data_IF_959544369211
#
_entry.id   IF_959544369211
#
_cell.length_a   1.000
_cell.length_b   1.000
_cell.length_c   1.000
_cell.angle_alpha   90.00
_cell.angle_beta   90.00
_cell.angle_gamma   90.00
#
_symmetry.space_group_name_H-M   'P 1'
#
loop_
_entity.id
_entity.type
_entity.pdbx_description
1 polymer ?
#
# COMPACT_ATOMS: atom_id res chain seq x y z
N UNK A 1 -4.37 4.64 28.69
CA UNK A 1 -5.77 5.21 28.34
C UNK A 1 -5.87 5.42 26.25
N UNK A 2 -6.44 4.41 25.88
CA UNK A 2 -6.29 4.23 24.35
C UNK A 2 -7.43 4.96 23.84
N UNK A 3 -7.07 6.38 22.64
CA UNK A 3 -7.87 7.57 22.10
C UNK A 3 -9.13 6.41 21.61
N UNK A 4 -10.34 7.31 21.69
CA UNK A 4 -11.58 6.54 21.46
C UNK A 4 -12.33 8.02 20.74
N UNK A 5 -13.08 7.60 19.33
CA UNK A 5 -13.74 8.72 19.40
C UNK A 5 -15.31 8.26 18.98
N UNK A 6 -16.13 9.38 19.62
CA UNK A 6 -17.26 9.25 19.26
C UNK A 6 -18.28 9.94 18.16
N UNK A 7 -19.41 8.40 17.72
CA UNK A 7 -20.14 8.52 16.53
C UNK A 7 -21.28 8.41 16.60
N UNK A 8 -22.22 9.07 16.18
CA UNK A 8 -23.48 9.16 16.27
C UNK A 8 -23.85 8.47 15.38
N UNK A 9 -24.34 7.34 15.30
CA UNK A 9 -25.08 6.22 14.00
C UNK A 9 -26.55 6.59 14.27
N UNK A 10 -26.91 6.86 13.23
CA UNK A 10 -28.45 6.66 12.63
C UNK A 10 -28.75 5.01 12.03
N UNK A 11 -29.64 4.23 12.88
CA UNK A 11 -30.17 2.57 12.74
C UNK A 11 -31.78 2.72 12.35
N UNK A 12 -31.71 1.82 11.25
CA UNK A 12 -32.69 1.30 10.60
C UNK A 12 -33.11 0.13 11.36
N UNK A 13 -33.57 0.00 13.07
CA UNK A 13 -33.72 -0.84 13.87
C UNK A 13 -34.57 -2.27 13.01
N UNK A 14 -35.57 -1.80 12.03
CA UNK A 14 -37.01 -3.12 11.69
C UNK A 14 -35.51 -3.69 10.33
N UNK A 15 -34.42 -3.17 9.63
CA UNK A 15 -33.70 -3.73 8.57
C UNK A 15 -32.05 -4.34 9.73
N UNK A 16 -32.18 -4.19 10.61
CA UNK A 16 -30.74 -3.92 11.54
C UNK A 16 -29.61 -3.57 10.73
N UNK A 17 -29.56 -2.32 10.52
CA UNK A 17 -28.35 -1.55 9.50
C UNK A 17 -28.91 -0.03 9.76
N UNK A 18 -27.01 -0.16 9.48
CA UNK A 18 -26.69 1.46 9.85
C UNK A 18 -27.24 2.14 8.46
N UNK A 19 -27.80 3.96 8.65
CA UNK A 19 -27.92 4.38 7.53
C UNK A 19 -26.77 5.10 7.41
N UNK A 20 -26.31 5.78 8.47
CA UNK A 20 -25.50 7.15 7.79
C UNK A 20 -24.89 7.36 9.71
N UNK A 21 -23.55 7.10 9.75
CA UNK A 21 -22.98 8.15 11.07
C UNK A 21 -22.44 9.19 10.83
N UNK A 22 -22.85 10.25 12.17
CA UNK A 22 -22.34 11.66 12.19
C UNK A 22 -20.88 11.41 12.65
N UNK A 23 -20.29 11.88 12.01
CA UNK A 23 -18.70 11.85 12.50
C UNK A 23 -17.91 13.60 12.45
N UNK A 24 -17.21 13.41 13.56
CA UNK A 24 -16.38 14.50 13.71
C UNK A 24 -14.76 14.74 13.05
N UNK A 25 -14.49 15.71 12.43
CA UNK A 25 -12.96 15.66 12.05
C UNK A 25 -12.31 14.92 12.81
N UNK A 26 -11.57 14.48 13.50
CA UNK A 26 -10.57 13.49 13.62
C UNK A 26 -11.00 12.30 13.65
N UNK A 27 -11.63 11.62 13.47
CA UNK A 27 -12.45 10.24 13.40
C UNK A 27 -12.34 10.24 11.71
N UNK A 28 -12.65 11.15 11.03
CA UNK A 28 -12.28 11.56 9.65
C UNK A 28 -10.99 11.33 9.12
N UNK A 29 -10.31 12.06 9.56
CA UNK A 29 -8.71 12.06 9.23
C UNK A 29 -8.56 10.57 9.62
N UNK A 30 -9.16 10.30 10.19
CA UNK A 30 -8.07 8.51 10.76
C UNK A 30 -8.47 7.41 9.59
N UNK A 31 -10.00 7.79 8.97
CA UNK A 31 -10.86 7.34 8.21
C UNK A 31 -10.17 7.33 6.49
N UNK A 32 -9.85 8.73 6.33
CA UNK A 32 -9.11 8.83 5.51
C UNK A 32 -7.41 8.85 5.27
N UNK A 33 -6.92 8.01 6.19
CA UNK A 33 -5.25 8.19 6.48
C UNK A 33 -5.28 6.88 5.42
N UNK A 34 -6.27 5.81 6.03
CA UNK A 34 -6.00 4.54 5.77
C UNK A 34 -5.82 4.05 4.71
N UNK A 35 -6.32 5.19 3.56
CA UNK A 35 -6.28 5.10 2.32
C UNK A 35 -4.57 5.15 1.52
N UNK A 36 -4.06 6.13 2.69
CA UNK A 36 -2.46 6.73 1.99
C UNK A 36 -1.89 5.40 3.15
N UNK A 37 -2.02 4.12 3.61
CA UNK A 37 -1.31 3.19 3.86
C UNK A 37 -0.76 2.37 3.10
N UNK A 38 0.60 1.86 3.55
CA UNK A 38 0.78 0.97 2.10
C UNK A 38 0.20 -0.44 2.40
N UNK A 39 -0.11 -1.47 1.32
CA UNK A 39 -1.12 -2.52 1.31
C UNK A 39 -0.42 -3.42 2.51
N UNK A 40 1.02 -3.88 2.05
CA UNK A 40 1.66 -4.38 3.13
C UNK A 40 1.30 -3.85 4.18
N UNK A 41 1.67 -3.29 5.00
CA UNK A 41 1.08 -2.66 6.49
C UNK A 41 -0.55 -3.06 6.68
N UNK A 42 -1.28 -2.81 6.08
CA UNK A 42 -2.29 -3.07 6.09
C UNK A 42 -2.96 -4.95 6.24
N UNK A 43 -2.18 -5.33 5.17
CA UNK A 43 -2.16 -6.92 5.84
C UNK A 43 -1.20 -7.24 6.75
N UNK A 44 -0.35 -6.82 7.34
CA UNK A 44 -0.07 -7.08 8.71
C UNK A 44 -0.57 -6.23 9.99
N UNK A 45 -1.90 -5.68 9.61
CA UNK A 45 -2.94 -4.82 10.54
C UNK A 45 -3.49 -5.84 10.68
N UNK A 46 -4.03 -6.63 9.57
CA UNK A 46 -5.08 -7.48 9.42
C UNK A 46 -4.90 -8.55 9.97
N UNK A 47 -3.68 -9.35 9.60
CA UNK A 47 -3.29 -10.42 10.15
C UNK A 47 -2.54 -10.70 11.43
N UNK A 48 -2.88 -10.87 12.73
CA UNK A 48 -2.36 -11.29 13.63
C UNK A 48 -0.82 -11.59 13.71
N UNK A 49 -0.73 -12.31 12.58
CA UNK A 49 1.13 -13.00 12.77
C UNK A 49 2.35 -11.90 11.79
N UNK A 50 3.56 -12.45 12.11
CA UNK A 50 4.73 -11.96 11.73
C UNK A 50 4.95 -12.37 10.59
N UNK A 51 4.45 -12.25 9.90
CA UNK A 51 5.08 -12.82 8.31
C UNK A 51 6.03 -12.57 7.87
N UNK A 52 6.96 -13.74 8.32
CA UNK A 52 8.67 -14.05 8.06
C UNK A 52 8.16 -14.11 6.47
N UNK A 53 8.54 -13.27 6.27
CA UNK A 53 9.06 -13.62 4.22
C UNK A 53 10.25 -14.02 4.31
N UNK A 54 10.25 -15.86 4.28
CA UNK A 54 11.34 -16.14 4.47
C UNK A 54 11.45 -16.75 2.62
N UNK A 55 11.37 -15.49 1.99
CA UNK A 55 11.38 -15.44 0.57
C UNK A 55 13.13 -16.19 -0.57
N UNK A 56 14.01 -15.97 0.67
CA UNK A 56 15.19 -15.86 0.68
C UNK A 56 15.39 -15.23 -0.77
N UNK A 57 16.86 -15.30 -1.27
CA UNK A 57 17.12 -14.18 -2.98
C UNK A 57 17.07 -13.24 -2.88
N UNK A 58 16.78 -12.40 -1.96
CA UNK A 58 16.61 -10.22 -1.87
C UNK A 58 17.81 -10.37 -3.06
N UNK A 59 18.23 -9.50 -3.92
CA UNK A 59 18.90 -8.62 -4.58
C UNK A 59 19.90 -8.23 -3.76
N UNK A 60 19.46 -7.47 -2.55
CA UNK A 60 20.70 -7.10 -1.44
C UNK A 60 19.90 -7.08 0.18
N UNK A 61 20.77 -7.57 1.03
CA UNK A 61 20.53 -7.50 2.44
C UNK A 61 19.26 -6.46 2.72
N UNK A 62 19.31 -4.92 2.11
CA UNK A 62 18.57 -4.07 2.62
C UNK A 62 17.07 -4.25 1.69
N UNK A 63 16.90 -5.12 0.63
CA UNK A 63 15.55 -5.18 0.06
C UNK A 63 14.56 -5.97 1.07
N UNK A 64 15.04 -7.11 2.24
CA UNK A 64 14.16 -7.25 2.60
C UNK A 64 13.40 -6.30 3.95
N UNK A 65 14.80 -5.68 4.01
CA UNK A 65 14.28 -4.49 5.31
C UNK A 65 13.27 -3.56 4.29
N UNK A 66 13.28 -3.23 3.29
CA UNK A 66 12.06 -2.61 2.52
C UNK A 66 10.71 -2.67 2.32
N UNK A 67 10.75 -4.62 2.60
CA UNK A 67 9.49 -4.95 2.83
C UNK A 67 8.86 -4.85 4.04
N UNK A 68 9.81 -5.41 4.74
CA UNK A 68 9.66 -5.84 6.46
C UNK A 68 9.15 -4.32 6.91
N UNK A 69 9.59 -2.55 6.69
CA UNK A 69 9.78 -1.78 7.15
C UNK A 69 9.31 -0.70 5.88
N UNK A 70 8.06 -0.98 5.75
CA UNK A 70 7.43 -0.22 4.53
C UNK A 70 7.25 0.73 4.90
N UNK A 71 7.69 2.44 4.15
CA UNK A 71 7.78 3.25 4.15
C UNK A 71 6.51 4.13 3.71
N UNK A 72 5.58 5.01 3.81
CA UNK A 72 5.39 6.35 2.91
C UNK A 72 5.45 7.82 3.46
N UNK A 73 5.37 8.29 2.17
CA UNK A 73 5.92 9.97 2.27
C UNK A 73 4.85 10.87 3.05
N UNK A 74 3.83 9.97 3.97
CA UNK A 74 2.58 10.16 4.43
C UNK A 74 3.24 9.84 5.91
N UNK A 75 3.78 9.28 6.42
CA UNK A 75 4.37 8.47 7.76
C UNK A 75 4.21 9.77 8.25
N UNK A 76 5.04 11.17 8.48
CA UNK A 76 4.70 11.90 8.92
C UNK A 76 3.50 13.05 9.40
N UNK A 77 2.56 12.39 7.94
CA UNK A 77 1.30 13.34 8.72
C UNK A 77 0.19 12.43 9.19
N UNK A 78 0.74 10.90 9.36
CA UNK A 78 -0.07 10.07 9.98
C UNK A 78 0.29 9.99 11.64
N UNK A 79 1.71 10.54 11.83
CA UNK A 79 1.75 10.76 13.53
C UNK A 79 0.82 12.37 13.89
N UNK A 80 0.84 12.98 13.29
CA UNK A 80 -0.58 14.11 13.83
C UNK A 80 -1.89 13.19 14.13
N UNK A 81 -2.04 12.61 13.83
CA UNK A 81 -3.82 11.74 13.84
C UNK A 81 -3.51 11.49 15.29
N UNK A 82 -5.12 11.81 15.92
CA UNK A 82 -5.31 10.87 17.39
C UNK A 82 -5.32 10.02 17.32
N UNK A 83 -5.34 8.72 16.38
CA UNK A 83 -5.32 7.30 16.40
C UNK A 83 -4.11 7.17 14.98
N UNK A 84 -3.14 6.37 15.19
CA UNK A 84 -2.56 6.54 14.10
C UNK A 84 -2.63 4.48 13.43
N UNK A 85 -3.16 4.24 12.87
CA UNK A 85 -3.45 2.52 12.70
C UNK A 85 -1.96 1.88 12.21
N UNK A 86 -0.99 2.68 12.03
CA UNK A 86 0.54 1.67 11.28
C UNK A 86 1.30 2.14 12.50
N UNK A 87 1.82 0.80 12.90
CA UNK A 87 3.26 1.33 13.51
C UNK A 87 4.35 1.70 12.85
N UNK A 88 4.67 2.64 12.67
CA UNK A 88 5.43 3.37 11.91
C UNK A 88 6.27 3.62 13.01
N UNK A 89 7.46 2.61 12.75
CA UNK A 89 8.71 3.58 13.88
C UNK A 89 9.09 4.48 13.26
N UNK A 90 9.83 6.04 13.94
CA UNK A 90 10.57 6.92 13.01
C UNK A 90 11.15 6.74 12.20
N UNK A 91 11.38 7.48 10.97
CA UNK A 91 11.91 7.46 9.45
C UNK A 91 13.21 7.43 10.23
N UNK A 92 13.86 6.51 9.44
CA UNK A 92 15.36 6.30 10.54
C UNK A 92 16.29 7.10 8.82
N UNK A 93 17.74 7.25 9.06
CA UNK A 93 18.57 8.01 8.24
C UNK A 93 19.70 7.64 8.44
N UNK A 94 20.51 6.75 7.26
CA UNK A 94 21.63 6.43 8.01
C UNK A 94 22.69 6.89 6.47
N UNK A 95 24.25 6.69 7.09
CA UNK A 95 25.34 7.46 6.14
C UNK A 95 26.19 6.00 6.63
N UNK A 96 27.13 6.31 5.68
CA UNK A 96 28.13 5.69 5.45
C UNK A 96 28.96 6.16 6.80
N UNK A 97 29.90 5.09 7.57
CA UNK A 97 30.67 5.29 8.49
C UNK A 97 31.97 6.13 8.20
N UNK A 98 32.20 6.12 7.00
CA UNK A 98 33.36 6.93 6.48
C UNK A 98 32.47 8.78 6.66
N UNK A 99 31.53 8.69 6.46
CA UNK A 99 30.69 10.33 6.08
C UNK A 99 31.62 11.31 7.10
N UNK A 100 31.84 11.05 8.02
CA UNK A 100 32.30 11.89 9.20
C UNK A 100 33.92 11.94 9.07
N UNK A 101 34.67 11.28 8.23
CA UNK A 101 36.17 11.58 8.15
C UNK A 101 36.55 12.81 6.74
N UNK A 102 38.06 13.05 6.96
CA UNK A 102 38.10 14.31 6.97
C UNK A 102 38.16 14.47 5.28
N UNK A 103 38.39 12.88 4.47
CA UNK A 103 38.91 12.95 3.50
C UNK A 103 38.17 12.25 2.50
N UNK A 104 36.80 11.86 2.99
CA UNK A 104 35.58 10.88 2.79
C UNK A 104 34.45 11.82 1.40
N UNK A 105 35.06 12.97 0.97
CA UNK A 105 34.36 13.57 -0.05
C UNK A 105 33.35 12.65 -1.17
N UNK A 106 33.55 11.66 -1.33
CA UNK A 106 32.74 10.95 -2.49
C UNK A 106 31.52 10.10 -1.83
N UNK A 107 31.00 10.10 -0.42
CA UNK A 107 30.17 9.69 0.23
C UNK A 107 29.03 10.55 0.83
N UNK A 108 27.97 11.46 0.06
CA UNK A 108 27.22 12.17 -0.05
C UNK A 108 26.13 11.92 -0.12
N UNK A 109 25.90 10.02 0.33
CA UNK A 109 24.56 9.70 0.16
C UNK A 109 24.28 9.08 1.36
N UNK A 110 22.70 8.91 1.66
CA UNK A 110 21.85 8.96 2.87
C UNK A 110 21.27 7.55 2.57
N UNK A 111 20.51 6.73 3.35
CA UNK A 111 19.59 5.82 3.47
C UNK A 111 18.60 5.58 4.47
N UNK A 112 17.60 5.77 4.04
CA UNK A 112 16.32 5.07 5.11
C UNK A 112 16.09 3.61 5.29
N UNK A 113 17.07 2.47 5.04
CA UNK A 113 17.40 1.37 4.72
C UNK A 113 18.60 0.95 5.74
N UNK A 114 18.88 0.32 6.88
CA UNK A 114 20.02 0.34 7.69
C UNK A 114 20.74 -1.07 6.32
N UNK A 115 22.06 -1.51 6.16
CA UNK A 115 22.91 -1.97 5.58
C UNK A 115 22.54 -1.66 3.73
N UNK A 116 22.23 -0.67 3.52
CA UNK A 116 22.14 -0.03 2.23
C UNK A 116 24.21 0.11 1.72
N UNK A 117 23.95 -0.44 0.55
CA UNK A 117 25.22 -0.18 0.56
C UNK A 117 25.89 1.39 -0.26
N UNK A 118 26.92 1.84 0.55
CA UNK A 118 27.68 3.08 0.15
C UNK A 118 28.35 2.76 -1.24
N UNK A 119 28.26 4.05 -2.09
CA UNK A 119 29.37 4.16 -3.32
C UNK A 119 31.24 3.23 -3.18
N UNK A 120 31.35 3.67 -1.86
CA UNK A 120 32.45 3.37 -1.57
C UNK A 120 32.87 1.21 -1.37
N UNK A 121 31.65 1.10 -1.27
CA UNK A 121 31.32 -0.76 -1.08
C UNK A 121 31.34 -0.95 0.88
N UNK A 122 31.19 0.31 1.54
CA UNK A 122 30.76 -0.01 2.69
C UNK A 122 29.16 -0.21 3.06
N UNK A 123 29.02 -0.64 4.24
CA UNK A 123 27.69 -0.54 4.53
C UNK A 123 27.08 0.70 5.44
N UNK A 124 26.21 1.65 4.83
CA UNK A 124 25.54 2.64 5.94
C UNK A 124 25.37 2.23 6.85
N UNK A 125 25.39 2.20 7.90
CA UNK A 125 25.35 2.04 9.47
C UNK A 125 25.04 3.00 10.34
N UNK A 126 26.01 4.51 10.29
CA UNK A 126 25.83 5.75 11.05
C UNK A 126 24.70 6.31 10.99
N UNK A 127 23.77 6.18 12.25
CA UNK A 127 22.28 6.72 11.99
C UNK A 127 22.42 8.12 12.17
N UNK A 128 21.78 9.15 11.66
CA UNK A 128 21.43 11.03 11.18
C UNK A 128 20.40 11.07 11.61
N UNK A 129 20.32 12.53 12.40
CA UNK A 129 18.78 12.76 12.99
C UNK A 129 18.22 13.67 11.82
N UNK A 130 17.28 13.62 10.89
CA UNK A 130 16.54 14.41 10.32
C UNK A 130 15.24 14.87 11.12
N UNK A 131 14.86 15.94 11.48
CA UNK A 131 14.09 17.02 11.77
C UNK A 131 12.67 16.27 11.00
N UNK A 132 11.86 16.19 12.31
CA UNK A 132 10.43 15.83 11.06
C UNK A 132 9.61 17.11 10.19
N UNK A 133 9.85 18.13 10.09
CA UNK A 133 9.80 19.30 9.87
C UNK A 133 10.27 19.52 8.42
N UNK A 134 11.26 18.62 8.10
CA UNK A 134 12.31 18.59 6.97
C UNK A 134 11.74 17.72 6.23
N UNK A 135 11.25 16.60 6.98
CA UNK A 135 10.63 15.21 6.11
C UNK A 135 9.56 15.79 4.81
N UNK A 136 8.67 16.99 5.21
CA UNK A 136 7.32 16.59 4.82
C UNK A 136 7.46 18.20 3.68
N UNK A 137 7.04 18.28 2.06
CA UNK A 137 7.06 19.13 1.41
C UNK A 137 6.20 20.87 1.62
N UNK A 138 5.28 20.70 2.31
CA UNK A 138 4.14 21.26 2.89
C UNK A 138 4.01 21.72 4.43
N UNK A 139 3.80 22.63 4.68
CA UNK A 139 3.48 23.22 6.24
C UNK A 139 1.78 22.18 6.28
N UNK A 140 2.11 20.95 7.19
CA UNK A 140 0.86 20.44 7.33
C UNK A 140 -0.48 21.44 8.47
N UNK A 141 -1.43 21.08 7.92
CA UNK A 141 -2.55 21.79 8.52
C UNK A 141 -2.47 23.09 9.28
N UNK A 142 -3.15 24.13 8.89
CA UNK A 142 -3.31 24.93 9.60
C UNK A 142 -4.29 25.28 10.54
N UNK A 143 -4.01 25.93 11.99
CA UNK A 143 -5.44 25.77 12.81
C UNK A 143 -7.19 25.56 12.05
N UNK A 144 -7.27 25.31 10.42
CA UNK A 144 -8.58 25.91 9.65
C UNK A 144 -8.40 24.39 8.97
N UNK A 145 -7.75 23.98 8.62
CA UNK A 145 -7.91 22.37 8.10
C UNK A 145 -7.60 21.03 8.85
N UNK A 146 -7.72 19.76 8.52
CA UNK A 146 -7.21 18.45 9.34
C UNK A 146 -5.88 17.82 8.20
N UNK A 147 -5.77 17.13 8.84
CA UNK A 147 -4.74 16.45 8.60
C UNK A 147 -4.86 15.84 7.18
N UNK A 148 -5.97 15.46 7.15
CA UNK A 148 -6.55 14.73 5.50
C UNK A 148 -7.95 15.35 5.38
N UNK A 149 -8.13 15.90 5.61
CA UNK A 149 -9.68 16.45 5.67
C UNK A 149 -9.87 18.05 5.35
N UNK A 150 -10.13 18.84 4.18
CA UNK A 150 -10.43 20.50 3.70
C UNK A 150 -11.71 20.43 5.04
N UNK A 151 -11.42 21.87 5.79
CA UNK A 151 -12.23 21.86 6.70
C UNK A 151 -13.63 22.35 7.36
N UNK A 152 -14.25 21.46 8.44
CA UNK A 152 -15.17 21.39 8.46
C UNK A 152 -15.82 20.71 10.16
N UNK A 153 -16.16 21.34 10.89
CA UNK A 153 -16.79 20.47 11.99
C UNK A 153 -17.36 19.50 12.59
N UNK A 154 -17.80 18.93 11.27
CA UNK A 154 -18.40 17.50 11.27
C UNK A 154 -19.09 16.44 9.77
N UNK A 155 -18.85 15.57 9.78
CA UNK A 155 -19.20 14.79 8.56
C UNK A 155 -20.28 13.55 8.94
N UNK A 156 -20.80 13.84 7.24
CA UNK A 156 -21.75 12.26 7.31
C UNK A 156 -20.61 10.83 6.65
N UNK A 157 -21.07 10.03 7.17
CA UNK A 157 -20.42 8.73 7.29
C UNK A 157 -21.24 7.76 6.66
N UNK A 158 -21.63 7.59 5.47
CA UNK A 158 -22.54 6.41 4.63
C UNK A 158 -22.08 5.06 5.20
N UNK A 159 -22.74 4.27 5.40
CA UNK A 159 -22.78 2.52 5.43
C UNK A 159 -21.69 2.14 4.83
N UNK A 160 -21.35 2.78 3.35
CA UNK A 160 -20.74 2.42 2.54
C UNK A 160 -19.62 3.52 1.97
N UNK A 161 -19.15 3.96 3.11
CA UNK A 161 -17.88 4.78 3.47
C UNK A 161 -17.96 6.16 2.52
N UNK A 162 -19.04 6.53 1.91
CA UNK A 162 -18.63 7.90 1.38
C UNK A 162 -18.57 8.81 2.38
N UNK A 163 -18.04 9.96 2.34
CA UNK A 163 -17.79 10.94 3.24
C UNK A 163 -18.24 12.31 2.57
N UNK A 164 -19.56 12.71 3.51
CA UNK A 164 -19.47 14.05 3.10
C UNK A 164 -19.24 15.03 4.28
N UNK A 165 -19.47 16.33 4.07
CA UNK A 165 -20.21 17.59 4.98
C UNK A 165 -21.29 17.37 5.36
N UNK A 166 -21.20 17.25 7.03
CA UNK A 166 -22.31 17.17 7.62
C UNK A 166 -23.01 18.61 6.73
N UNK A 167 -24.45 18.39 6.63
CA UNK A 167 -25.64 19.53 6.29
C UNK A 167 -27.08 18.67 6.50
N UNK A 168 -27.81 19.59 6.82
CA UNK A 168 -29.46 19.11 6.89
C UNK A 168 -29.80 18.23 5.23
N UNK A 169 -29.30 19.37 4.18
CA UNK A 169 -29.35 18.79 2.82
C UNK A 169 -29.01 17.60 2.23
N UNK A 170 -27.64 17.42 2.44
CA UNK A 170 -26.93 15.97 2.79
C UNK A 170 -27.63 15.20 3.40
N UNK A 171 -27.70 15.08 4.40
CA UNK A 171 -28.63 14.08 5.44
C UNK A 171 -29.79 13.64 5.30
N UNK A 172 -30.69 14.66 4.29
CA UNK A 172 -32.51 14.45 3.43
C UNK A 172 -31.55 13.80 1.95
N UNK A 173 -30.95 14.41 1.65
CA UNK A 173 -30.15 13.31 0.57
C UNK A 173 -30.33 11.72 0.79
N UNK A 174 -29.60 11.89 1.47
CA UNK A 174 -28.66 10.20 1.78
C UNK A 174 -30.14 9.23 2.37
N UNK A 175 -31.23 10.08 3.06
CA UNK A 175 -32.02 9.73 3.18
C UNK A 175 -33.47 8.95 2.39
N UNK A 176 -33.32 10.15 1.30
CA UNK A 176 -34.77 9.80 0.06
C UNK A 176 -34.21 8.45 -0.91
N UNK A 177 -32.27 8.74 -1.07
CA UNK A 177 -31.51 8.06 -1.70
C UNK A 177 -32.07 6.72 -1.51
N UNK A 178 -31.93 6.33 0.35
CA UNK A 178 -32.19 4.86 0.54
C UNK A 178 -33.47 5.06 0.70
N UNK A 179 -34.51 5.41 0.33
CA UNK A 179 -36.24 5.01 0.20
C UNK A 179 -36.65 5.16 2.10
N UNK A 180 -35.91 6.19 2.38
CA UNK A 180 -36.64 6.89 4.21
C UNK A 180 -37.47 8.00 3.60
N UNK A 181 -38.83 8.48 4.20
CA UNK A 181 -39.22 9.26 3.97
C UNK A 181 -39.47 10.36 4.81
N UNK A 182 -38.49 9.35 6.21
CA UNK A 182 -37.97 10.77 7.25
C UNK A 182 -37.73 9.73 8.00
N UNK A 183 -37.16 10.30 10.01
CA UNK A 183 -36.58 9.64 10.82
C UNK A 183 -37.37 8.88 11.60
N UNK A 184 -38.44 8.69 11.55
CA UNK A 184 -40.08 7.67 12.37
C UNK A 184 -39.28 6.29 12.47
N UNK A 185 -39.13 5.93 11.59
CA UNK A 185 -38.29 4.52 11.72
C UNK A 185 -36.85 4.39 11.88
N UNK A 186 -36.21 5.41 12.74
CA UNK A 186 -35.22 5.63 12.61
C UNK A 186 -34.45 5.37 14.08
N UNK A 187 -33.26 5.38 14.57
CA UNK A 187 -33.13 5.43 15.67
C UNK A 187 -31.46 5.51 15.72
N UNK A 188 -31.52 6.84 16.67
CA UNK A 188 -29.76 7.75 16.55
C UNK A 188 -29.29 6.16 17.65
N UNK A 189 -27.91 5.93 18.14
CA UNK A 189 -26.80 5.74 18.91
C UNK A 189 -25.82 5.94 18.70
N UNK A 190 -25.40 6.71 20.19
CA UNK A 190 -24.06 7.10 20.04
C UNK A 190 -22.63 5.89 20.37
N UNK A 191 -21.85 5.55 19.95
CA UNK A 191 -20.65 4.78 20.22
C UNK A 191 -19.57 5.08 20.36
N UNK A 192 -18.90 4.57 21.14
CA UNK A 192 -17.42 5.06 21.24
C UNK A 192 -16.30 3.72 20.12
N UNK A 193 -15.50 4.35 19.39
CA UNK A 193 -14.52 3.88 18.53
C UNK A 193 -13.54 3.70 18.56
N UNK A 194 -12.96 2.85 18.96
CA UNK A 194 -10.95 2.42 19.19
C UNK A 194 -10.28 1.91 18.25
N UNK A 195 -9.24 1.30 18.52
CA UNK A 195 -8.60 0.88 17.38
C UNK A 195 -8.98 -0.39 16.76
N UNK A 196 -9.55 -1.06 17.56
CA UNK A 196 -10.28 -2.52 17.25
C UNK A 196 -11.00 -2.32 16.28
N UNK A 197 -12.34 -1.61 16.52
CA UNK A 197 -13.43 -0.99 16.16
C UNK A 197 -12.54 -0.50 14.27
N UNK A 198 -11.70 0.62 14.71
CA UNK A 198 -11.26 1.05 13.27
C UNK A 198 -10.94 -0.15 12.68
N UNK A 199 -10.01 -0.92 13.19
CA UNK A 199 -9.11 -2.35 12.20
C UNK A 199 -10.41 -3.18 11.61
N UNK A 200 -11.44 -3.92 12.59
CA UNK A 200 -12.35 -4.27 12.14
C UNK A 200 -13.00 -3.45 11.04
N UNK A 201 -13.20 -2.18 10.59
CA UNK A 201 -14.35 -1.61 9.94
C UNK A 201 -12.99 -1.63 8.85
N UNK A 202 -11.77 -1.58 8.92
CA UNK A 202 -10.85 -1.91 7.55
C UNK A 202 -10.99 -3.36 7.13
N UNK A 203 -11.34 -4.15 7.60
CA UNK A 203 -11.29 -5.26 7.31
C UNK A 203 -12.67 -5.45 6.74
N UNK A 204 -13.63 -4.48 6.96
CA UNK A 204 -14.74 -4.57 5.70
C UNK A 204 -14.87 -3.43 5.09
N UNK A 205 -13.70 -2.81 4.38
CA UNK A 205 -13.23 -2.20 3.47
C UNK A 205 -13.89 -3.12 2.12
N UNK A 206 -12.54 -4.28 1.96
CA UNK A 206 -13.01 -5.19 0.97
C UNK A 206 -13.88 -6.05 1.23
N UNK A 207 -14.65 -6.73 2.04
CA UNK A 207 -15.16 -7.86 2.17
C UNK A 207 -16.96 -7.14 2.12
N UNK A 208 -17.17 -5.97 2.47
CA UNK A 208 -18.36 -5.63 2.46
C UNK A 208 -19.06 -3.83 1.81
N UNK A 209 -20.26 -3.81 1.39
CA UNK A 209 -20.62 -2.43 0.73
C UNK A 209 -21.18 -1.93 1.57
N UNK A 210 -21.65 -2.63 3.49
CA UNK A 210 -22.27 -2.22 4.52
C UNK A 210 -21.49 -2.06 5.37
N UNK A 211 -20.25 -1.18 5.45
CA UNK A 211 -18.82 -1.83 6.09
C UNK A 211 -19.53 -1.10 7.82
N UNK A 212 -20.24 0.04 7.91
CA UNK A 212 -20.24 0.21 9.32
C UNK A 212 -21.46 -0.50 9.74
N UNK A 213 -22.27 -1.03 9.41
CA UNK A 213 -23.06 -1.99 9.49
C UNK A 213 -22.45 -3.07 9.95
N UNK A 214 -21.66 -3.74 9.39
CA UNK A 214 -20.49 -4.71 9.78
C UNK A 214 -20.15 -4.42 10.74
N UNK A 215 -19.47 -3.57 10.90
CA UNK A 215 -18.27 -3.39 12.32
C UNK A 215 -19.20 -2.85 13.85
N UNK A 216 -20.15 -2.05 13.29
CA UNK A 216 -20.82 -2.39 14.71
C UNK A 216 -21.90 -2.63 14.73
N UNK A 217 -22.87 -3.48 13.80
CA UNK A 217 -23.91 -3.93 14.65
C UNK A 217 -23.59 -5.74 14.40
N UNK A 218 -22.05 -6.29 14.30
CA UNK A 218 -21.40 -7.67 13.98
C UNK A 218 -22.30 -8.30 13.74
N UNK A 219 -23.15 -7.68 12.39
CA UNK A 219 -23.60 -8.47 11.26
C UNK A 219 -22.39 -9.38 10.31
N UNK A 220 -22.78 -10.42 9.80
CA UNK A 220 -22.09 -11.38 9.15
C UNK A 220 -22.76 -10.49 7.38
N UNK A 221 -21.34 -10.04 7.17
CA UNK A 221 -21.60 -9.58 5.67
C UNK A 221 -21.45 -10.74 4.57
N UNK A 222 -22.36 -10.48 3.32
CA UNK A 222 -21.76 -11.99 2.69
C UNK A 222 -20.72 -11.30 2.02
N UNK A 223 -19.52 -12.04 1.86
CA UNK A 223 -18.45 -11.45 1.14
C UNK A 223 -18.81 -11.12 -0.73
N UNK A 224 -18.61 -10.16 -1.13
CA UNK A 224 -18.77 -10.30 -2.16
C UNK A 224 -18.39 -10.86 -3.29
N UNK A 225 -19.40 -11.56 -4.48
CA UNK A 225 -18.87 -12.14 -5.33
C UNK A 225 -18.60 -10.82 -6.30
N UNK A 226 -17.45 -10.59 -6.19
CA UNK A 226 -17.74 -9.27 -7.38
C UNK A 226 -17.47 -10.04 -8.83
N UNK A 227 -18.60 -9.00 -9.41
CA UNK A 227 -18.87 -9.20 -11.03
C UNK A 227 -17.21 -9.13 -11.83
N UNK A 228 -16.92 -10.24 -12.29
CA UNK A 228 -15.63 -10.44 -13.20
C UNK A 228 -15.38 -9.29 -14.13
N UNK A 229 -14.00 -8.68 -13.50
CA UNK A 229 -13.66 -7.28 -14.44
C UNK A 229 -13.42 -7.49 -15.42
N UNK A 230 -14.01 -6.70 -16.27
CA UNK A 230 -13.41 -6.60 -17.80
C UNK A 230 -12.15 -6.16 -17.70
N UNK A 231 -11.24 -6.17 -18.36
CA UNK A 231 -9.93 -5.67 -18.59
C UNK A 231 -10.29 -4.71 -19.41
N UNK A 232 -9.01 -3.77 -19.06
CA UNK A 232 -8.99 -2.83 -19.32
C UNK A 232 -8.53 -2.43 -20.46
N UNK A 233 -8.68 -2.19 -21.90
CA UNK A 233 -8.55 -1.79 -23.46
C UNK A 233 -7.08 -1.52 -23.60
N UNK A 234 -6.26 -2.33 -24.36
CA UNK A 234 -4.64 -2.73 -23.98
C UNK A 234 -3.59 -1.21 -24.59
N UNK A 235 -3.11 -0.53 -24.04
CA UNK A 235 -1.85 0.09 -24.16
C UNK A 235 -0.60 -1.22 -24.22
N UNK A 236 -0.06 -2.15 -24.79
CA UNK A 236 0.61 -2.97 -24.69
C UNK A 236 2.06 -2.84 -24.51
N UNK A 237 3.07 -2.92 -23.32
CA UNK A 237 4.22 -3.16 -22.78
C UNK A 237 4.23 -4.85 -22.49
N UNK A 238 4.88 -4.96 -22.80
CA UNK A 238 5.00 -6.67 -22.30
C UNK A 238 6.26 -6.84 -20.81
N UNK A 239 5.58 -7.11 -19.89
CA UNK A 239 6.27 -7.16 -18.42
C UNK A 239 7.02 -8.46 -17.92
N UNK A 240 6.72 -9.16 -18.18
CA UNK A 240 7.15 -10.65 -17.85
C UNK A 240 6.21 -11.81 -18.65
N UNK A 241 6.57 -13.13 -18.82
CA UNK A 241 5.97 -14.19 -18.74
C UNK A 241 5.90 -15.39 -17.64
N UNK A 242 5.01 -15.88 -17.59
CA UNK A 242 4.65 -16.95 -16.24
C UNK A 242 3.99 -18.50 -17.16
N UNK A 243 4.33 -18.91 -16.25
CA UNK A 243 4.05 -20.36 -16.38
C UNK A 243 2.89 -21.15 -15.21
N UNK A 244 1.65 -21.43 -16.00
CA UNK A 244 0.39 -21.41 -14.79
C UNK A 244 -0.03 -23.32 -14.96
N UNK A 245 -0.55 -23.38 -13.56
CA UNK A 245 -0.97 -24.50 -13.61
C UNK A 245 -2.13 -24.22 -12.76
N UNK A 246 -2.99 -25.02 -13.91
CA UNK A 246 -4.63 -25.09 -13.53
C UNK A 246 -4.68 -26.24 -13.56
N UNK A 247 -6.26 -26.69 -12.55
CA UNK A 247 -7.38 -27.97 -12.60
C UNK A 247 -8.00 -28.10 -13.69
N UNK A 248 -7.96 -28.71 -14.90
CA UNK A 248 -8.72 -29.59 -15.45
C UNK A 248 -10.37 -29.08 -15.51
N UNK A 249 -10.98 -29.24 -14.14
CA UNK A 249 -12.33 -29.41 -13.87
C UNK A 249 -12.55 -27.60 -13.47
N UNK A 250 -12.40 -27.21 -13.23
CA UNK A 250 -12.80 -25.96 -12.58
C UNK A 250 -11.80 -25.12 -13.32
N UNK A 251 -10.86 -25.05 -14.11
CA UNK A 251 -9.59 -24.31 -14.00
C UNK A 251 -9.64 -23.20 -13.31
N UNK A 252 -9.38 -23.93 -11.97
CA UNK A 252 -8.43 -23.27 -11.32
C UNK A 252 -7.02 -23.30 -10.59
N UNK A 253 -6.52 -22.11 -11.02
CA UNK A 253 -4.84 -22.01 -10.81
C UNK A 253 -4.38 -22.24 -9.23
N UNK A 254 -3.63 -23.39 -9.32
CA UNK A 254 -3.01 -23.43 -8.08
C UNK A 254 -1.79 -23.09 -8.18
N UNK A 255 -1.32 -22.95 -8.91
CA UNK A 255 0.34 -22.62 -8.75
C UNK A 255 1.25 -21.40 -9.82
N UNK A 256 1.66 -20.59 -9.99
CA UNK A 256 2.28 -20.26 -11.02
C UNK A 256 4.21 -20.30 -11.18
N UNK A 257 4.56 -20.89 -11.79
CA UNK A 257 6.55 -20.87 -12.05
C UNK A 257 6.94 -19.73 -12.82
N UNK A 258 7.44 -18.68 -12.05
CA UNK A 258 7.69 -17.38 -12.68
C UNK A 258 9.24 -17.05 -11.88
N UNK A 259 9.86 -16.49 -12.89
CA UNK A 259 11.15 -15.35 -12.48
C UNK A 259 10.81 -14.13 -11.39
N UNK A 260 11.75 -13.77 -11.30
CA UNK A 260 12.02 -12.55 -10.08
C UNK A 260 11.56 -11.38 -10.67
N UNK A 261 11.12 -11.36 -11.78
CA UNK A 261 10.10 -10.06 -12.57
C UNK A 261 9.14 -9.87 -12.00
N UNK A 262 8.25 -10.91 -12.14
CA UNK A 262 6.90 -11.38 -11.86
C UNK A 262 7.02 -11.18 -10.19
N UNK A 263 7.67 -11.70 -9.65
CA UNK A 263 7.77 -11.80 -8.11
C UNK A 263 8.26 -10.26 -7.73
N UNK A 264 8.79 -9.57 -7.87
CA UNK A 264 9.03 -8.12 -7.95
C UNK A 264 8.00 -6.77 -8.02
N UNK A 265 6.75 -7.56 -9.63
CA UNK A 265 5.64 -6.91 -9.34
C UNK A 265 5.32 -6.87 -8.23
N UNK A 266 4.45 -8.37 -8.14
CA UNK A 266 3.50 -8.60 -6.60
C UNK A 266 4.02 -7.81 -5.54
N UNK A 267 5.42 -8.01 -5.51
CA UNK A 267 6.36 -7.60 -3.97
C UNK A 267 5.85 -5.68 -4.05
N UNK A 268 5.95 -5.34 -5.51
CA UNK A 268 5.43 -3.78 -5.34
C UNK A 268 3.96 -3.46 -4.57
N UNK A 269 2.90 -4.58 -4.99
CA UNK A 269 1.72 -4.23 -4.42
C UNK A 269 1.65 -3.71 -3.23
N UNK A 270 2.67 -4.22 -2.49
CA UNK A 270 3.02 -4.11 -0.89
C UNK A 270 3.31 -2.48 -1.29
N UNK A 271 4.14 -1.92 -1.67
CA UNK A 271 4.84 -0.92 -1.31
C UNK A 271 3.76 0.36 -1.53
N UNK A 272 2.87 -0.23 -2.56
CA UNK A 272 1.96 1.02 -2.60
C UNK A 272 0.50 1.32 -1.87
N UNK A 273 0.69 2.55 -1.51
CA UNK A 273 -0.94 2.93 -1.04
C UNK A 273 -2.03 2.11 -1.01
N UNK A 274 -3.10 2.35 -0.66
CA UNK A 274 -4.46 1.49 -0.55
C UNK A 274 -4.96 2.47 -1.79
N UNK A 275 -5.27 3.76 -1.74
CA UNK A 275 -5.60 4.44 -2.52
C UNK A 275 -5.01 4.38 -3.86
N UNK A 276 -4.16 3.69 -4.41
CA UNK A 276 -3.51 3.08 -5.65
C UNK A 276 -4.52 2.88 -6.34
N UNK A 277 -5.30 1.67 -5.61
CA UNK A 277 -6.31 0.27 -6.13
C UNK A 277 -7.85 1.57 -6.62
N UNK A 278 -7.98 2.67 -6.06
CA UNK A 278 -9.20 3.13 -6.64
C UNK A 278 -7.83 4.21 -8.38
N UNK A 279 -7.43 4.95 -8.06
CA UNK A 279 -6.77 5.03 -9.51
C UNK A 279 -6.41 4.56 -10.27
N UNK A 280 -6.60 3.37 -10.46
CA UNK A 280 -6.60 1.85 -11.47
C UNK A 280 -8.08 1.18 -11.55
N UNK A 281 -9.07 1.64 -11.51
CA UNK A 281 -9.93 1.24 -11.33
C UNK A 281 -10.80 1.98 -12.33
N UNK A 282 -11.42 1.41 -13.49
CA UNK A 282 -12.23 2.02 -14.48
C UNK A 282 -13.86 2.44 -14.03
N UNK A 283 -14.05 3.47 -15.09
CA UNK A 283 -15.63 3.63 -14.48
C UNK A 283 -16.31 3.07 -13.93
N UNK A 284 -16.04 1.74 -14.68
CA UNK A 284 -17.29 0.20 -14.47
C UNK A 284 -16.59 -0.45 -12.99
N UNK A 285 -15.92 -0.03 -12.66
CA UNK A 285 -14.88 -1.04 -11.37
C UNK A 285 -15.31 -0.67 -10.00
N UNK A 286 -16.33 -1.16 -9.38
CA UNK A 286 -16.90 -0.74 -8.10
C UNK A 286 -16.23 -1.55 -7.20
N UNK A 287 -15.06 -0.55 -6.41
CA UNK A 287 -14.17 -0.88 -5.55
C UNK A 287 -14.85 -0.57 -3.82
N UNK A 288 -16.13 -0.95 -4.19
CA UNK A 288 -16.68 -0.53 -2.59
C UNK A 288 -16.56 0.73 -2.10
N UNK A 289 -16.54 0.34 -1.18
CA UNK A 289 -16.26 1.28 0.06
C UNK A 289 -14.84 1.50 -0.19
N UNK A 290 -13.86 1.30 -0.04
CA UNK A 290 -12.52 1.83 -0.58
C UNK A 290 -12.71 2.89 -1.99
N UNK A 291 -13.90 2.54 -3.25
CA UNK A 291 -13.62 3.44 -3.97
C UNK A 291 -14.38 4.59 -3.40
N UNK A 292 -15.75 4.44 -2.91
CA UNK A 292 -16.77 5.44 -2.03
C UNK A 292 -15.59 6.60 -1.62
N UNK A 293 -14.72 5.96 -0.09
CA UNK A 293 -14.00 6.68 0.74
C UNK A 293 -12.79 7.71 -0.57
N UNK A 294 -12.40 6.97 -1.52
CA UNK A 294 -11.29 7.61 -2.49
C UNK A 294 -11.94 8.85 -3.48
N UNK A 295 -13.12 8.68 -3.29
CA UNK A 295 -14.05 9.79 -4.31
C UNK A 295 -14.60 10.48 -2.73
N UNK A 296 -15.07 10.73 -1.77
CA UNK A 296 -15.14 11.79 -1.42
C UNK A 296 -15.05 12.94 -1.24
N UNK A 297 -15.81 13.97 -1.49
CA UNK A 297 -15.43 15.06 -1.81
C UNK A 297 -14.47 16.69 -0.93
N UNK A 298 -14.38 15.55 0.49
CA UNK A 298 -13.91 16.22 2.05
C UNK A 298 -12.35 16.30 1.76
N UNK A 299 -11.79 15.27 1.09
CA UNK A 299 -10.44 15.18 1.26
C UNK A 299 -9.52 15.97 0.41
N UNK A 300 -8.93 16.90 1.58
CA UNK A 300 -7.90 17.75 1.70
C UNK A 300 -6.40 17.18 0.67
N UNK A 301 -5.98 18.35 0.07
CA UNK A 301 -4.87 18.12 -0.63
C UNK A 301 -3.87 16.67 -0.26
N UNK A 302 -3.55 17.12 0.91
CA UNK A 302 -2.65 16.00 1.12
C UNK A 302 -3.03 14.23 1.34
N UNK A 303 -4.36 14.46 1.10
CA UNK A 303 -4.86 13.13 1.23
C UNK A 303 -4.55 12.48 -0.67
N UNK A 304 -4.91 13.59 -1.51
CA UNK A 304 -4.58 13.12 -3.16
C UNK A 304 -3.27 12.95 -3.81
N UNK A 305 -2.18 13.06 -3.07
CA UNK A 305 -0.70 12.71 -3.48
C UNK A 305 -0.47 11.43 -3.49
N UNK A 306 -0.20 10.42 -4.44
CA UNK A 306 0.20 9.36 -4.84
C UNK A 306 1.55 9.14 -5.11
N UNK A 307 2.74 9.68 -4.41
CA UNK A 307 3.91 10.09 -4.96
C UNK A 307 4.65 8.81 -3.73
N UNK A 308 5.38 8.15 -4.63
CA UNK A 308 6.10 6.91 -3.91
C UNK A 308 7.89 7.22 -3.27
N UNK A 309 8.61 7.11 -2.05
CA UNK A 309 9.39 7.14 -2.22
C UNK A 309 10.46 6.73 -3.50
N UNK A 310 11.66 7.25 -3.84
CA UNK A 310 12.49 7.24 -5.26
C UNK A 310 13.18 5.28 -4.96
N UNK A 311 13.32 5.34 -3.64
CA UNK A 311 13.78 3.43 -3.22
C UNK A 311 13.13 2.73 -3.50
N UNK A 312 11.88 3.07 -4.21
CA UNK A 312 10.79 1.44 -4.52
C UNK A 312 11.18 1.59 -5.63
N UNK A 313 11.31 2.52 -6.17
CA UNK A 313 11.28 2.39 -8.55
C UNK A 313 11.94 1.19 -8.58
N UNK A 314 11.09 0.88 -9.62
CA UNK A 314 11.98 -0.70 -10.25
C UNK A 314 11.50 -0.41 -11.61
N UNK A 315 12.34 -1.03 -12.62
CA UNK A 315 12.32 -0.69 -14.19
C UNK A 315 10.83 -1.47 -14.80
N UNK A 316 10.74 -2.60 -13.57
CA UNK A 316 9.79 -3.36 -14.84
C UNK A 316 8.44 -3.65 -13.91
N UNK A 317 8.59 -2.18 -13.01
CA UNK A 317 7.48 -1.98 -12.67
C UNK A 317 6.88 -0.59 -12.95
N UNK A 318 6.83 -0.01 -14.75
CA UNK A 318 6.38 1.08 -15.30
C UNK A 318 4.39 0.30 -15.03
N UNK A 319 4.38 -0.59 -14.24
CA UNK A 319 3.00 -0.99 -13.74
C UNK A 319 1.76 0.18 -13.58
N UNK A 320 2.27 1.39 -13.41
CA UNK A 320 1.36 2.24 -13.20
C UNK A 320 2.20 3.35 -13.03
N UNK A 321 1.54 4.63 -13.78
CA UNK A 321 1.80 6.02 -14.00
C UNK A 321 2.60 7.02 -12.82
N UNK A 322 3.49 6.58 -12.02
CA UNK A 322 2.75 6.84 -10.73
C UNK A 322 4.65 8.28 -10.67
N UNK A 323 4.43 8.99 -10.08
CA UNK A 323 5.45 10.06 -9.51
C UNK A 323 6.44 8.92 -8.43
N UNK A 324 7.99 9.48 -8.69
CA UNK A 324 8.33 9.19 -8.01
C UNK A 324 9.23 10.00 -7.14
N UNK A 325 9.30 10.51 -5.66
CA UNK A 325 9.99 11.47 -5.07
C UNK A 325 10.86 11.55 -4.28
N UNK A 326 12.23 12.03 -4.75
CA UNK A 326 13.59 11.94 -4.12
C UNK A 326 13.95 13.18 -3.52
N UNK A 327 14.15 13.06 -2.02
CA UNK A 327 14.58 14.49 -1.26
C UNK A 327 16.01 14.50 -1.49
N UNK A 328 16.60 15.82 -1.76
CA UNK A 328 17.92 15.72 -1.68
C UNK A 328 18.09 16.76 -0.11
N UNK A 329 18.90 16.71 1.01
CA UNK A 329 19.12 17.41 1.98
C UNK A 329 20.34 17.87 1.87
N UNK A 330 20.76 18.47 2.96
CA UNK A 330 21.76 19.80 3.22
C UNK A 330 22.34 19.34 4.53
N UNK A 331 23.76 18.75 4.55
CA UNK A 331 24.22 18.75 6.10
C UNK A 331 25.42 19.64 6.45
N UNK A 332 25.29 20.11 7.45
CA UNK A 332 26.30 20.96 7.87
C UNK A 332 26.49 20.13 9.41
N UNK A 333 28.11 20.11 8.54
CA UNK A 333 29.74 19.72 9.64
C UNK A 333 29.88 20.21 10.25
N UNK A 334 29.93 20.29 11.67
CA UNK A 334 30.71 20.66 12.80
C UNK A 334 32.26 20.55 12.69
N UNK A 335 33.20 21.21 13.17
CA UNK A 335 34.82 20.82 13.03
C UNK A 335 35.14 19.53 13.83
N UNK A 336 33.89 18.87 15.03
CA UNK A 336 34.57 17.99 15.96
C UNK A 336 33.65 16.73 15.13
N UNK A 337 33.44 16.51 14.03
CA UNK A 337 33.08 15.62 12.76
C UNK A 337 31.91 14.76 13.59
N UNK A 338 31.46 15.06 14.56
CA UNK A 338 30.38 14.17 15.74
C UNK A 338 29.07 14.42 15.59
N UNK A 339 28.86 15.43 15.36
CA UNK A 339 27.34 16.27 15.10
C UNK A 339 26.84 16.42 13.66
N UNK A 340 25.99 16.93 12.95
CA UNK A 340 25.13 17.22 11.72
C UNK A 340 24.15 17.53 12.12
N UNK A 341 24.03 19.12 11.31
CA UNK A 341 22.43 19.41 11.35
C UNK A 341 21.94 19.01 10.07
N UNK A 342 20.66 18.57 10.09
CA UNK A 342 20.61 18.34 8.51
C UNK A 342 19.21 19.30 8.20
N UNK A 343 19.11 19.57 6.92
CA UNK A 343 17.77 20.02 6.06
C UNK A 343 17.58 20.42 5.15
N UNK A 344 16.38 20.47 4.24
CA UNK A 344 16.28 20.46 2.99
C UNK A 344 17.10 22.15 2.03
N UNK A 345 16.86 22.48 3.00
CA UNK A 345 17.80 23.85 2.90
C UNK A 345 18.19 24.99 3.72
N UNK A 346 19.93 25.15 3.45
CA UNK A 346 20.79 25.68 4.63
C UNK A 346 20.85 27.27 4.27
N UNK A 347 19.64 28.01 4.71
CA UNK A 347 20.13 29.43 4.35
C UNK A 347 20.42 30.22 5.38
N UNK A 348 21.73 29.42 6.16
CA UNK A 348 22.78 30.94 6.85
C UNK A 348 23.93 30.47 5.66
N UNK A 349 25.23 31.39 6.03
CA UNK A 349 26.59 31.35 5.35
C UNK A 349 27.05 30.21 6.41
N UNK A 350 28.21 29.21 6.13
CA UNK A 350 28.75 27.98 7.05
C UNK A 350 29.58 29.16 7.99
N UNK A 351 29.84 29.11 9.26
CA UNK A 351 30.35 29.71 10.46
C UNK A 351 31.92 29.31 10.04
N UNK A 352 32.98 29.90 10.31
CA UNK A 352 34.65 29.09 10.28
C UNK A 352 34.48 28.02 10.74
N UNK A 353 34.81 27.31 9.98
CA UNK A 353 34.86 25.59 10.44
C UNK A 353 33.85 24.96 10.12
N UNK A 354 32.41 25.32 9.87
CA UNK A 354 31.83 24.52 9.53
C UNK A 354 31.61 23.80 7.86
N UNK A 355 31.53 22.89 7.30
CA UNK A 355 31.52 22.59 5.82
C UNK A 355 29.51 21.76 6.05
N UNK A 356 29.11 22.86 4.47
CA UNK A 356 27.86 22.16 3.83
C UNK A 356 27.84 21.27 3.22
N UNK A 357 27.42 20.33 2.88
CA UNK A 357 27.47 18.86 2.09
C UNK A 357 25.83 18.51 1.96
N UNK A 358 25.53 18.09 0.54
CA UNK A 358 24.53 17.76 0.26
C UNK A 358 24.56 16.08 0.19
N UNK A 359 23.23 15.69 0.67
CA UNK A 359 23.48 14.17 0.50
C UNK A 359 22.23 13.37 -0.33
N UNK A 360 22.43 13.14 -0.87
CA UNK A 360 21.72 12.40 -1.65
C UNK A 360 20.99 10.70 -1.65
N UNK A 361 19.63 10.67 -1.37
CA UNK A 361 19.41 9.28 -1.33
C UNK A 361 19.49 8.15 -2.26
N UNK A 362 20.12 6.88 -1.54
CA UNK A 362 20.79 6.22 -1.76
C UNK A 362 19.49 5.20 -2.74
N UNK A 363 19.69 4.45 -3.45
CA UNK A 363 18.63 3.39 -3.83
C UNK A 363 19.66 2.00 -3.34
N UNK A 364 18.36 1.15 -2.12
CA UNK A 364 19.30 0.00 -1.36
C UNK A 364 19.32 -1.29 -2.06
N UNK A 365 18.73 -1.03 -3.28
CA UNK A 365 19.09 -2.50 -4.57
C UNK A 365 19.98 -2.52 -5.22
N UNK A 366 20.96 -1.39 -5.44
CA UNK A 366 21.95 -1.62 -5.91
C UNK A 366 23.59 -2.03 -5.10
N UNK A 367 24.37 -3.00 -6.00
CA UNK A 367 24.94 -3.32 -5.43
C UNK A 367 26.30 -2.25 -6.09
N UNK A 368 27.65 -2.65 -5.74
CA UNK A 368 29.04 -1.89 -5.51
C UNK A 368 29.55 -2.72 -6.73
N UNK A 369 29.77 -1.38 -7.99
CA UNK A 369 30.82 -1.84 -9.01
C UNK A 369 29.67 -2.66 -10.12
N UNK A 370 28.00 -2.72 -10.23
CA UNK A 370 27.14 -2.51 -11.02
C UNK A 370 27.46 -1.42 -11.90
N UNK A 371 26.96 -0.72 -12.70
CA UNK A 371 27.16 0.68 -13.72
C UNK A 371 25.10 0.54 -13.38
N UNK A 372 25.15 1.75 -13.33
CA UNK A 372 24.04 2.22 -12.86
C UNK A 372 22.99 1.81 -13.48
N UNK A 373 22.24 0.86 -14.00
CA UNK A 373 21.25 0.47 -15.32
C UNK A 373 20.37 0.89 -14.38
N UNK A 374 19.42 1.49 -14.35
CA UNK A 374 18.08 1.79 -14.11
C UNK A 374 17.31 0.24 -14.70
N UNK A 375 16.81 -0.41 -13.31
CA UNK A 375 16.36 -1.71 -13.20
C UNK A 375 16.70 -2.61 -12.51
N UNK A 376 16.90 -2.25 -11.12
CA UNK A 376 17.23 -3.53 -10.34
C UNK A 376 15.77 -3.63 -9.70
N UNK A 377 15.42 -4.97 -9.51
CA UNK A 377 14.12 -4.94 -8.36
C UNK A 377 14.92 -5.37 -7.44
N UNK A 378 13.68 -6.20 -6.37
CA UNK A 378 13.74 -6.40 -5.03
C UNK A 378 14.74 -7.93 -4.77
N UNK A 379 14.52 -8.92 -6.43
CA UNK A 379 15.03 -10.23 -5.98
C UNK A 379 15.64 -10.40 -6.86
N UNK A 380 16.87 -11.35 -6.38
CA UNK A 380 18.31 -11.67 -7.44
C UNK A 380 17.48 -11.98 -8.59
N UNK A 381 18.17 -11.72 -9.92
CA UNK A 381 18.16 -12.32 -11.20
C UNK A 381 18.34 -13.49 -11.22
N UNK A 382 17.49 -14.40 -12.16
CA UNK A 382 17.71 -15.75 -12.57
C UNK A 382 17.48 -16.26 -11.15
N UNK A 383 16.84 -16.14 -10.24
CA UNK A 383 15.57 -17.02 -9.54
C UNK A 383 14.88 -17.37 -9.88
N UNK A 384 14.09 -18.55 -9.92
CA UNK A 384 12.39 -19.14 -9.70
C UNK A 384 11.85 -18.83 -8.79
N UNK A 385 10.95 -18.85 -8.59
CA UNK A 385 9.73 -18.93 -7.81
C UNK A 385 8.51 -19.82 -8.51
N UNK A 386 7.48 -20.29 -7.11
CA UNK A 386 6.58 -20.93 -7.56
C UNK A 386 5.51 -19.77 -6.70
N UNK A 387 4.07 -19.26 -7.10
CA UNK A 387 3.43 -17.90 -6.70
C UNK A 387 1.92 -19.30 -6.54
N UNK A 388 1.75 -19.43 -5.31
CA UNK A 388 0.41 -19.64 -5.27
C UNK A 388 -0.98 -19.02 -5.44
N UNK A 389 -2.21 -19.76 -5.88
CA UNK A 389 -3.58 -18.79 -6.02
C UNK A 389 -3.13 -17.43 -4.88
N UNK A 390 -2.93 -17.73 -4.05
CA UNK A 390 -3.22 -16.30 -2.94
C UNK A 390 -2.52 -15.54 -2.87
N UNK A 391 -1.01 -15.44 -3.66
CA UNK A 391 -0.16 -14.95 -3.85
C UNK A 391 1.07 -15.25 -3.00
N UNK A 392 1.00 -15.96 -2.53
CA UNK A 392 2.15 -16.98 -1.31
C UNK A 392 3.61 -16.80 -2.24
N UNK A 393 4.40 -16.57 -2.09
CA UNK A 393 5.56 -16.48 -2.75
C UNK A 393 6.60 -17.50 -1.99
N UNK A 394 7.32 -18.75 -2.92
CA UNK A 394 7.98 -19.51 -2.11
C UNK A 394 9.40 -19.73 -3.53
N UNK A 395 10.36 -19.70 -3.13
CA UNK A 395 11.34 -19.84 -3.61
C UNK A 395 11.63 -21.77 -4.08
N UNK A 396 12.09 -21.87 -5.46
CA UNK A 396 11.74 -23.29 -6.18
C UNK A 396 13.00 -23.64 -5.45
N UNK A 397 14.41 -23.19 -4.88
CA UNK A 397 15.44 -23.72 -4.71
C UNK A 397 15.11 -24.68 -3.16
N UNK A 398 14.16 -24.25 -2.57
CA UNK A 398 13.24 -24.30 -1.19
C UNK A 398 11.87 -25.35 -0.89
N UNK A 399 11.41 -25.41 -2.25
CA UNK A 399 10.23 -25.93 -2.32
C UNK A 399 10.17 -27.20 -3.22
N UNK A 400 10.08 -28.27 -2.03
CA UNK A 400 9.75 -29.77 -3.14
C UNK A 400 8.06 -29.60 -3.68
N UNK A 401 8.75 -29.67 -5.27
CA UNK A 401 7.35 -29.82 -5.88
C UNK A 401 6.47 -30.46 -6.05
N UNK A 402 7.24 -32.16 -5.58
CA UNK A 402 6.16 -33.49 -5.15
C UNK A 402 5.55 -33.06 -3.98
N UNK A 403 5.84 -32.56 -2.50
CA UNK A 403 5.85 -32.26 -1.77
C UNK A 403 4.43 -31.22 -2.03
N UNK A 404 4.52 -30.16 -2.78
CA UNK A 404 3.49 -28.83 -3.16
C UNK A 404 2.36 -29.59 -3.27
N UNK A 405 2.34 -30.66 -4.56
CA UNK A 405 1.70 -31.60 -5.30
C UNK A 405 0.75 -32.40 -4.20
N UNK A 406 1.61 -33.08 -2.98
CA UNK A 406 1.05 -33.81 -2.66
C UNK A 406 0.34 -32.96 -1.46
N UNK A 407 0.49 -31.42 -0.78
CA UNK A 407 -0.22 -30.42 -0.51
C UNK A 407 -1.85 -30.04 -0.67
N UNK A 408 -1.40 -30.46 -1.84
CA UNK A 408 -2.82 -29.93 -2.91
C UNK A 408 -3.27 -30.79 -3.36
N UNK A 409 -3.48 -32.04 -2.95
CA UNK A 409 -4.45 -33.17 -3.31
C UNK A 409 -4.89 -33.41 -4.80
N UNK A 410 -3.59 -33.44 -5.39
CA UNK A 410 -4.80 -33.23 -6.91
C UNK A 410 -3.38 -33.83 -7.87
N UNK A 411 -4.22 -34.94 -8.48
CA UNK A 411 -3.42 -35.94 -9.43
C UNK A 411 -2.62 -35.09 -11.09
N UNK A 412 -1.59 -35.48 -11.11
CA UNK A 412 -1.00 -34.37 -12.48
C UNK A 412 -1.63 -35.06 -13.44
N UNK A 413 -2.37 -35.53 -14.22
CA UNK A 413 -3.42 -36.06 -14.57
C UNK A 413 -4.42 -34.85 -14.84
N UNK A 414 -4.56 -34.35 -13.60
CA UNK A 414 -5.73 -33.46 -14.03
C UNK A 414 -5.46 -32.01 -14.07
N UNK A 415 -3.87 -31.73 -14.36
CA UNK A 415 -3.19 -30.47 -14.34
C UNK A 415 -3.25 -30.22 -16.14
N UNK A 416 -3.59 -28.64 -16.14
CA UNK A 416 -3.41 -28.31 -17.14
C UNK A 416 -2.05 -26.81 -17.41
N UNK A 417 -1.28 -26.86 -18.27
CA UNK A 417 -0.42 -26.21 -18.33
C UNK A 417 -0.55 -25.01 -19.51
N UNK A 418 -0.05 -23.27 -18.77
CA UNK A 418 -0.59 -22.29 -19.76
C UNK A 418 0.55 -21.58 -19.83
N UNK A 419 0.92 -21.21 -20.67
CA UNK A 419 2.12 -19.92 -21.07
C UNK A 419 1.72 -18.90 -21.01
N UNK A 420 1.48 -18.01 -20.13
CA UNK A 420 0.86 -16.59 -20.02
C UNK A 420 1.94 -15.37 -20.15
N UNK A 421 1.60 -14.61 -21.03
CA UNK A 421 2.38 -13.12 -20.72
C UNK A 421 1.71 -12.40 -20.18
N UNK A 422 2.16 -11.51 -18.97
CA UNK A 422 2.11 -10.55 -17.77
C UNK A 422 2.15 -9.30 -18.58
N UNK A 423 1.20 -8.69 -18.74
CA UNK A 423 1.32 -6.81 -19.33
C UNK A 423 0.72 -5.84 -17.70
N UNK A 424 0.92 -5.00 -17.76
CA UNK A 424 0.33 -3.82 -17.00
C UNK A 424 -1.16 -4.14 -16.78
N UNK A 425 -2.10 -5.13 -17.76
CA UNK A 425 -3.51 -5.30 -17.82
C UNK A 425 -3.75 -6.10 -16.82
N UNK A 426 -2.75 -7.43 -17.04
CA UNK A 426 -2.97 -8.88 -16.23
C UNK A 426 -2.97 -8.29 -14.75
N UNK A 427 -1.39 -7.52 -14.17
CA UNK A 427 -1.08 -7.10 -13.11
C UNK A 427 -2.44 -6.57 -12.31
N UNK A 428 -2.95 -5.30 -13.28
CA UNK A 428 -3.69 -4.49 -12.63
C UNK A 428 -5.16 -5.26 -11.77
N UNK A 429 -5.41 -6.65 -13.05
CA UNK A 429 -6.34 -7.59 -12.36
C UNK A 429 -6.10 -8.35 -11.22
N UNK A 430 -4.82 -8.52 -11.28
CA UNK A 430 -4.59 -10.05 -10.16
C UNK A 430 -4.45 -8.55 -8.75
N UNK A 431 -4.29 -7.89 -8.89
CA UNK A 431 -4.04 -6.76 -7.68
C UNK A 431 -5.40 -6.38 -7.15
N UNK A 432 -6.59 -6.11 -7.56
CA UNK A 432 -7.68 -5.84 -7.85
C UNK A 432 -8.32 -7.34 -7.31
N UNK A 433 -8.08 -8.65 -7.79
CA UNK A 433 -8.65 -9.61 -7.60
C UNK A 433 -7.63 -9.85 -5.68
N UNK A 434 -6.36 -9.55 -5.69
CA UNK A 434 -5.90 -10.44 -4.47
C UNK A 434 -6.49 -9.15 -3.03
N UNK A 435 -7.50 -8.49 -3.63
CA UNK A 435 -8.05 -7.11 -2.37
C UNK A 435 -9.14 -7.97 -1.58
N UNK A 436 -9.38 -8.46 -2.28
CA UNK A 436 -10.75 -9.42 -2.50
C UNK A 436 -11.31 -10.91 -2.16
N UNK A 437 -10.20 -11.11 -2.20
CA UNK A 437 -10.27 -13.10 -2.60
C UNK A 437 -8.59 -13.58 -2.00
N UNK A 438 -9.18 -14.51 -1.96
CA UNK A 438 -7.63 -15.45 -1.91
C UNK A 438 -7.10 -16.26 -3.03
N UNK A 439 -8.19 -16.05 -3.90
CA UNK A 439 -8.32 -16.87 -5.62
C UNK A 439 -7.33 -15.69 -6.35
N UNK A 440 -6.79 -14.84 -5.97
CA UNK A 440 -5.85 -13.56 -6.51
C UNK A 440 -5.51 -13.78 -8.34
N UNK A 441 -5.00 -15.26 -8.39
CA UNK A 441 -4.33 -15.51 -9.79
C UNK A 441 -5.59 -15.98 -10.35
N UNK A 442 -6.28 -17.20 -10.24
CA UNK A 442 -7.35 -17.77 -10.66
C UNK A 442 -8.26 -16.42 -10.80
N UNK A 443 -8.99 -15.73 -10.17
CA UNK A 443 -9.64 -14.12 -10.74
C UNK A 443 -9.34 -13.61 -11.25
N UNK A 444 -7.91 -13.06 -11.22
CA UNK A 444 -7.32 -12.26 -11.97
C UNK A 444 -7.33 -12.78 -13.35
N UNK A 445 -6.85 -13.46 -13.81
CA UNK A 445 -6.21 -14.49 -14.97
C UNK A 445 -7.01 -15.13 -15.94
N UNK A 446 -8.29 -15.59 -14.82
CA UNK A 446 -9.57 -16.23 -15.80
C UNK A 446 -9.77 -16.63 -17.20
N UNK A 447 -9.87 -14.85 -17.50
CA UNK A 447 -10.14 -14.63 -19.05
C UNK A 447 -9.12 -15.18 -19.94
N UNK A 448 -7.94 -15.76 -19.84
CA UNK A 448 -7.11 -15.75 -20.42
C UNK A 448 -6.81 -17.68 -20.58
N UNK A 449 -7.71 -18.27 -19.48
CA UNK A 449 -7.55 -19.82 -18.89
C UNK A 449 -8.92 -20.39 -20.17
N UNK A 450 -9.74 -19.51 -21.02
CA UNK A 450 -10.46 -20.15 -22.11
C UNK A 450 -10.14 -20.19 -23.28
N UNK A 451 -10.12 -21.49 -23.80
CA UNK A 451 -9.74 -21.99 -24.85
C UNK A 451 -10.74 -21.27 -25.78
N UNK A 452 -9.92 -20.62 -27.36
CA UNK A 452 -10.48 -19.94 -28.23
C UNK A 452 -11.74 -21.67 -29.08
N UNK A 453 -12.66 -21.21 -29.11
CA UNK A 453 -12.93 -22.37 -30.21
C UNK A 453 -12.33 -22.28 -31.31
N UNK A 454 -12.07 -23.88 -31.26
CA UNK A 454 -11.47 -24.26 -32.32
C UNK A 454 -11.75 -23.57 -33.53
N UNK A 455 -11.53 -23.10 -34.99
CA UNK A 455 -11.69 -22.98 -36.29
C UNK A 455 -12.03 -24.61 -36.28
N UNK A 456 -13.09 -24.14 -36.94
CA UNK A 456 -13.36 -25.82 -37.78
C UNK A 456 -12.83 -25.44 -39.05
N UNK A 457 -11.56 -26.78 -39.72
CA UNK A 457 -11.33 -26.28 -41.09
C UNK A 457 -12.13 -26.94 -41.98
#
# INVERSE_FOLDING_TARGET
>A
NSVKFRLKLLIDERRNKVVLAEAEQDFVDVLLSLLTIPMGNIARLLKNHKDNMDIGHFETEACKSMLTDLRSTKDTHRKRLKMNMSSTNPSKFFVCPSFFKSDSYGHSAYSNFKYTRCSCGALMTSQIQVPEEEQVEKLIGNNEDGVFINCRSSFIVTDDLKVTSNSFGVLMKVLNDRGYAGFSDLQETLIDVGFEEVRTLLGCFFTSEAALTCTFLKKTCMTRNLRMLSPPAPKNVKVCSVEVYARKLDREILYAECNGDFVDSLLSFLVHPLELACSLANDNTMLGCVGNLCTSPCRGAASKSLLLPSFYSCSNNNLLDYGYQSTTYECLICNSYSSCKVARSISRLPIAGEKAVSLYPSNPKIKSGTSSGYGIGFMKKNTKFIVSNDLTITSMNTSSTIGLLKKLQVDISDLEKYQINISKVELISILRASLISSSALTKGLSYLLVKKPKEEA
#
